data_IF_083386474024
#
_entry.id   IF_083386474024
#
_cell.length_a   1.000
_cell.length_b   1.000
_cell.length_c   1.000
_cell.angle_alpha   90.00
_cell.angle_beta   90.00
_cell.angle_gamma   90.00
#
_symmetry.space_group_name_H-M   'P 1'
#
loop_
_entity.id
_entity.type
_entity.pdbx_description
1 polymer ?
#
# COMPACT_ATOMS: atom_id res chain seq x y z
N UNK A 1 -14.93 71.31 8.66
CA UNK A 1 -15.79 70.24 7.74
C UNK A 1 -15.51 68.88 8.84
N UNK A 2 -17.03 69.00 9.44
CA UNK A 2 -17.03 67.31 10.12
C UNK A 2 -16.93 66.38 9.31
N UNK A 3 -15.57 65.39 9.65
CA UNK A 3 -15.79 64.05 8.90
C UNK A 3 -16.50 62.75 9.34
N UNK A 4 -17.35 62.47 8.39
CA UNK A 4 -18.77 61.85 8.79
C UNK A 4 -18.36 60.13 9.56
N UNK A 5 -18.35 60.33 11.00
CA UNK A 5 -17.95 59.02 11.39
C UNK A 5 -18.08 58.00 11.68
N UNK A 6 -19.42 58.00 10.84
CA UNK A 6 -19.86 56.37 10.27
C UNK A 6 -19.36 56.02 8.79
N UNK A 7 -18.41 56.89 8.01
CA UNK A 7 -17.66 56.39 6.94
C UNK A 7 -16.59 56.27 7.51
N UNK A 8 -16.04 56.52 8.88
CA UNK A 8 -14.29 56.08 9.01
C UNK A 8 -14.97 54.33 9.75
N UNK A 9 -16.13 54.65 10.43
CA UNK A 9 -16.57 53.18 11.08
C UNK A 9 -16.43 51.85 9.44
N UNK A 10 -17.18 52.56 8.64
CA UNK A 10 -17.42 51.49 7.89
C UNK A 10 -16.45 51.05 6.30
N UNK A 11 -14.93 52.13 6.64
CA UNK A 11 -13.94 51.81 5.81
C UNK A 11 -13.28 50.89 7.24
N UNK A 12 -12.94 51.10 7.87
CA UNK A 12 -12.22 50.60 9.58
C UNK A 12 -13.07 48.99 9.48
N UNK A 13 -14.33 48.95 9.28
CA UNK A 13 -14.69 47.64 9.54
C UNK A 13 -14.53 46.63 8.25
N UNK A 14 -14.75 47.58 7.17
CA UNK A 14 -14.26 46.48 5.99
C UNK A 14 -12.86 46.11 5.68
N UNK A 15 -11.59 46.65 6.57
CA UNK A 15 -10.49 46.30 6.28
C UNK A 15 -10.48 45.53 6.92
N UNK A 16 -11.02 45.34 8.28
CA UNK A 16 -10.93 44.41 9.48
C UNK A 16 -11.77 43.18 8.94
N UNK A 17 -12.83 42.60 8.26
CA UNK A 17 -13.19 41.99 7.74
C UNK A 17 -12.12 41.05 6.49
N UNK A 18 -11.75 41.77 5.55
CA UNK A 18 -10.57 41.21 4.54
C UNK A 18 -9.35 40.68 5.14
N UNK A 19 -8.94 41.10 6.68
CA UNK A 19 -7.54 40.99 6.94
C UNK A 19 -7.94 40.03 7.38
N UNK A 20 -9.09 38.98 8.09
CA UNK A 20 -9.89 38.40 9.09
C UNK A 20 -9.98 37.46 7.81
N UNK A 21 -10.87 37.24 6.60
CA UNK A 21 -10.50 36.16 5.38
C UNK A 21 -9.70 35.69 4.85
N UNK A 22 -8.84 37.03 4.52
CA UNK A 22 -7.26 36.40 4.01
C UNK A 22 -6.80 35.37 5.41
N UNK A 23 -6.38 35.59 6.54
CA UNK A 23 -5.99 35.07 7.87
C UNK A 23 -6.81 33.79 7.27
N UNK A 24 -8.18 33.56 7.67
CA UNK A 24 -8.94 32.42 7.94
C UNK A 24 -8.66 31.47 6.32
N UNK A 25 -8.54 32.48 5.22
CA UNK A 25 -8.20 31.61 4.06
C UNK A 25 -6.77 31.31 3.91
N UNK A 26 -5.97 31.60 4.12
CA UNK A 26 -4.88 31.33 4.36
C UNK A 26 -4.71 30.47 4.87
N UNK A 27 -5.08 29.88 6.70
CA UNK A 27 -4.86 28.88 7.45
C UNK A 27 -5.88 27.82 6.83
N UNK A 28 -7.36 27.66 6.45
CA UNK A 28 -8.06 26.80 5.55
C UNK A 28 -7.34 26.19 4.74
N UNK A 29 -6.63 27.25 3.66
CA UNK A 29 -5.74 26.91 2.61
C UNK A 29 -4.73 26.24 2.69
N UNK A 30 -3.82 26.17 3.53
CA UNK A 30 -2.47 25.43 3.76
C UNK A 30 -3.20 24.34 4.77
N UNK A 31 -4.20 24.63 5.19
CA UNK A 31 -4.43 22.99 6.03
C UNK A 31 -5.02 21.83 4.54
N UNK A 32 -6.10 22.52 3.89
CA UNK A 32 -6.06 22.00 2.75
C UNK A 32 -4.87 20.95 1.31
N UNK A 33 -4.20 22.21 1.41
CA UNK A 33 -3.10 21.52 1.03
C UNK A 33 -2.29 20.56 1.46
N UNK A 34 -1.88 20.94 2.40
CA UNK A 34 -0.85 20.17 3.30
C UNK A 34 -2.03 18.63 3.33
N UNK A 35 -3.20 18.34 3.36
CA UNK A 35 -4.15 17.23 3.90
C UNK A 35 -3.50 16.34 2.12
N UNK A 36 -3.94 17.29 1.02
CA UNK A 36 -4.27 16.84 -0.40
C UNK A 36 -2.55 16.14 -0.73
N UNK A 37 -1.39 16.90 -0.61
CA UNK A 37 -0.14 16.23 -0.11
C UNK A 37 0.25 15.22 0.58
N UNK A 38 -0.15 14.88 1.86
CA UNK A 38 0.03 13.68 2.20
C UNK A 38 -0.93 13.06 1.72
N UNK A 39 -2.16 12.75 1.26
CA UNK A 39 -3.04 12.10 0.19
C UNK A 39 -2.46 11.41 -0.78
N UNK A 40 -1.72 12.24 -1.98
CA UNK A 40 -0.87 12.19 -2.96
C UNK A 40 0.24 11.39 -2.66
N UNK A 41 1.27 11.25 -1.66
CA UNK A 41 2.21 10.81 -1.10
C UNK A 41 1.93 9.33 -0.50
N UNK A 42 0.86 9.90 0.33
CA UNK A 42 -0.07 8.00 0.60
C UNK A 42 0.03 7.27 -0.69
N UNK A 43 -0.71 7.80 -1.59
CA UNK A 43 -1.23 6.74 -2.70
C UNK A 43 0.25 6.53 -3.30
N UNK A 44 1.02 7.17 -3.89
CA UNK A 44 2.51 7.26 -4.78
C UNK A 44 3.23 5.98 -3.67
N UNK A 45 3.56 5.94 -1.95
CA UNK A 45 3.92 4.80 -1.40
C UNK A 45 3.34 3.72 -1.43
N UNK A 46 2.08 3.33 -1.43
CA UNK A 46 0.86 2.47 -1.63
C UNK A 46 1.22 1.71 -2.95
N UNK A 47 1.43 2.34 -4.18
CA UNK A 47 1.78 1.98 -5.62
C UNK A 47 3.13 1.56 -5.24
N UNK A 48 4.03 1.70 -4.84
CA UNK A 48 5.52 1.87 -5.04
C UNK A 48 5.07 0.34 -4.12
N UNK A 49 4.79 -0.05 -2.91
CA UNK A 49 5.25 -0.63 -2.20
C UNK A 49 4.14 -2.08 -2.81
N UNK A 50 2.89 -1.97 -3.47
CA UNK A 50 2.05 -3.06 -4.07
C UNK A 50 2.62 -3.43 -5.59
N UNK A 51 3.68 -2.65 -6.29
CA UNK A 51 4.21 -2.82 -7.36
C UNK A 51 5.77 -3.83 -6.89
N UNK A 52 6.42 -3.32 -5.77
CA UNK A 52 7.64 -4.11 -5.49
C UNK A 52 7.14 -5.58 -4.67
N UNK A 53 6.31 -5.51 -3.98
CA UNK A 53 5.27 -6.57 -3.62
C UNK A 53 5.13 -7.57 -4.53
N UNK A 54 4.18 -6.91 -5.74
CA UNK A 54 4.31 -8.11 -6.50
C UNK A 54 4.94 -8.27 -7.99
N UNK A 55 6.39 -7.83 -7.71
CA UNK A 55 7.68 -8.45 -8.41
C UNK A 55 8.23 -9.20 -7.55
N UNK A 56 8.73 -8.96 -6.44
CA UNK A 56 8.57 -10.20 -5.73
C UNK A 56 7.89 -11.66 -5.47
N UNK A 57 6.48 -11.24 -5.24
CA UNK A 57 5.43 -12.48 -5.24
C UNK A 57 5.58 -13.23 -7.00
N UNK A 58 5.89 -12.51 -7.87
CA UNK A 58 5.89 -12.94 -9.17
C UNK A 58 6.74 -14.48 -9.04
N UNK A 59 8.15 -13.62 -9.01
CA UNK A 59 9.40 -14.01 -8.67
C UNK A 59 9.70 -15.45 -8.02
N UNK A 60 9.15 -15.74 -6.59
CA UNK A 60 8.36 -16.54 -5.63
C UNK A 60 8.00 -17.73 -6.20
N UNK A 61 7.49 -16.96 -7.10
CA UNK A 61 5.87 -18.46 -7.64
C UNK A 61 6.44 -18.91 -9.09
N UNK A 62 7.47 -17.70 -9.63
CA UNK A 62 8.38 -18.53 -11.01
C UNK A 62 9.57 -19.38 -10.25
N UNK A 63 10.08 -18.85 -9.25
CA UNK A 63 11.15 -20.28 -8.80
C UNK A 63 10.44 -21.52 -8.30
N UNK A 64 9.30 -21.25 -8.09
CA UNK A 64 8.48 -22.73 -7.36
C UNK A 64 8.19 -23.25 -8.52
N UNK A 65 7.63 -22.96 -9.52
CA UNK A 65 7.05 -23.01 -10.39
C UNK A 65 8.37 -24.51 -11.33
N UNK A 66 9.28 -23.61 -11.39
CA UNK A 66 10.83 -23.75 -12.06
C UNK A 66 11.61 -24.91 -10.97
N UNK A 67 11.12 -24.58 -10.12
CA UNK A 67 11.84 -25.71 -8.97
C UNK A 67 13.29 -25.21 -9.04
N UNK A 68 13.42 -23.40 -8.59
CA UNK A 68 14.86 -23.36 -8.29
C UNK A 68 14.71 -21.93 -7.42
N UNK A 69 16.00 -21.75 -6.87
CA UNK A 69 16.28 -20.87 -5.74
C UNK A 69 15.49 -19.61 -6.16
N UNK A 70 14.96 -18.53 -5.89
CA UNK A 70 14.27 -16.98 -5.84
C UNK A 70 15.60 -16.53 -5.95
N UNK A 71 15.73 -15.71 -7.20
CA UNK A 71 16.75 -14.72 -7.54
C UNK A 71 15.92 -13.09 -6.95
N UNK A 72 15.44 -12.54 -5.74
CA UNK A 72 14.92 -11.99 -5.56
C UNK A 72 15.52 -10.74 -5.48
N UNK A 73 15.19 -9.34 -6.25
CA UNK A 73 16.01 -8.55 -6.05
C UNK A 73 15.22 -7.35 -5.04
N UNK A 74 16.05 -7.80 -3.76
CA UNK A 74 14.93 -6.89 -2.71
C UNK A 74 15.29 -5.25 -2.40
N UNK A 75 16.31 -4.70 -3.21
CA UNK A 75 16.49 -3.42 -2.80
C UNK A 75 15.24 -2.36 -3.30
N UNK A 76 14.34 -2.30 -4.20
CA UNK A 76 13.37 -2.06 -4.53
C UNK A 76 12.39 -1.83 -3.68
N UNK A 77 11.93 -3.05 -3.16
CA UNK A 77 11.20 -3.84 -1.83
C UNK A 77 11.42 -3.09 -0.51
N UNK A 78 12.65 -3.20 0.05
CA UNK A 78 13.41 -2.47 1.02
C UNK A 78 12.84 -0.78 0.47
N UNK A 79 13.01 -0.74 -0.55
CA UNK A 79 13.06 0.91 -0.61
C UNK A 79 11.39 1.63 -0.85
N UNK A 80 10.37 0.80 -1.04
CA UNK A 80 9.19 0.77 -1.02
C UNK A 80 8.73 0.63 0.52
N UNK A 81 9.36 -0.23 1.16
CA UNK A 81 8.67 -0.31 2.71
C UNK A 81 9.20 1.00 3.64
N UNK A 82 10.55 1.56 3.39
CA UNK A 82 11.02 2.60 3.55
C UNK A 82 10.37 3.77 3.52
N UNK A 83 9.93 3.99 2.52
CA UNK A 83 9.10 5.16 1.72
C UNK A 83 7.70 5.14 2.17
N UNK A 84 7.23 3.94 2.57
CA UNK A 84 5.73 3.44 3.06
C UNK A 84 5.72 4.36 4.40
N UNK A 85 6.83 3.42 5.09
CA UNK A 85 7.27 4.14 6.90
C UNK A 85 6.97 5.75 6.92
N UNK A 86 6.86 6.66 6.00
CA UNK A 86 7.16 7.87 6.21
C UNK A 86 5.89 8.54 6.60
N UNK A 87 4.59 7.86 5.82
CA UNK A 87 3.56 8.27 5.47
C UNK A 87 2.08 7.38 5.32
N UNK A 88 2.23 6.03 5.44
CA UNK A 88 1.73 5.41 6.37
C UNK A 88 0.81 5.44 7.33
N UNK A 89 -0.67 5.27 7.25
CA UNK A 89 -1.19 4.74 8.58
C UNK A 89 -0.63 3.42 9.30
N UNK A 90 -0.89 3.30 11.10
CA UNK A 90 -0.36 2.88 11.30
C UNK A 90 -1.04 0.82 11.25
N UNK A 91 -2.21 1.09 10.58
CA UNK A 91 -3.21 0.15 10.38
C UNK A 91 -1.84 -0.50 9.42
N UNK A 92 -1.84 0.15 7.65
CA UNK A 92 -1.12 -0.21 6.48
C UNK A 92 0.40 -1.16 6.86
N UNK A 93 0.72 -0.05 8.22
CA UNK A 93 2.56 -0.49 8.35
C UNK A 93 1.77 -2.00 8.79
N UNK A 94 1.19 -2.09 9.77
CA UNK A 94 1.05 -3.59 10.34
C UNK A 94 0.64 -4.40 9.20
N UNK A 95 -0.06 -4.08 8.45
CA UNK A 95 -0.35 -4.65 7.49
C UNK A 95 0.31 -5.24 6.22
N UNK A 96 1.37 -4.70 6.14
CA UNK A 96 2.52 -4.93 5.15
C UNK A 96 3.63 -5.30 5.94
N UNK A 97 4.05 -5.18 7.44
CA UNK A 97 4.60 -6.24 8.31
C UNK A 97 3.94 -7.76 8.36
N UNK A 98 2.86 -7.91 8.24
CA UNK A 98 2.34 -9.33 7.99
C UNK A 98 3.22 -10.05 6.42
N UNK A 99 2.88 -9.52 5.82
CA UNK A 99 2.99 -9.45 4.08
C UNK A 99 4.40 -9.81 4.29
N UNK A 100 5.53 -8.82 4.88
CA UNK A 100 7.33 -9.46 5.35
C UNK A 100 7.25 -10.46 5.78
N UNK A 101 6.49 -10.84 6.96
CA UNK A 101 7.10 -11.66 7.75
C UNK A 101 6.58 -13.59 6.99
N UNK A 102 5.64 -13.35 5.96
CA UNK A 102 5.06 -14.06 4.91
C UNK A 102 6.10 -14.77 4.17
N UNK A 103 6.53 -13.18 3.58
CA UNK A 103 7.46 -13.57 2.36
C UNK A 103 8.98 -14.68 3.05
N UNK A 104 9.26 -13.93 4.46
CA UNK A 104 10.83 -14.10 5.18
C UNK A 104 10.16 -16.07 5.17
N UNK A 105 8.97 -16.24 5.87
CA UNK A 105 8.81 -17.74 6.31
C UNK A 105 8.98 -18.76 4.79
N UNK A 106 8.32 -17.70 3.29
CA UNK A 106 8.82 -18.44 2.25
C UNK A 106 10.27 -18.38 1.65
N UNK A 107 10.69 -17.44 2.22
CA UNK A 107 12.72 -17.27 1.39
C UNK A 107 13.23 -18.46 2.55
N UNK A 108 12.60 -18.65 3.53
CA UNK A 108 12.90 -19.41 4.65
C UNK A 108 13.40 -21.27 4.31
N UNK A 109 11.70 -21.29 3.95
CA UNK A 109 11.54 -23.11 3.21
C UNK A 109 12.47 -23.05 1.93
N UNK A 110 12.89 -22.44 1.41
CA UNK A 110 13.60 -22.06 -0.21
C UNK A 110 15.25 -22.47 0.55
N UNK A 111 15.70 -22.11 1.62
CA UNK A 111 16.90 -22.20 2.09
C UNK A 111 17.30 -22.97 2.39
N UNK A 112 16.33 -23.55 3.24
CA UNK A 112 16.75 -24.80 4.24
C UNK A 112 15.88 -25.96 3.27
N UNK A 113 15.49 -26.10 2.27
CA UNK A 113 15.21 -27.33 1.80
C UNK A 113 14.00 -26.56 -0.18
N UNK A 114 13.74 -27.74 -0.76
CA UNK A 114 12.62 -27.52 -2.12
C UNK A 114 11.76 -27.97 -1.09
N UNK A 115 10.10 -27.22 -1.29
CA UNK A 115 8.96 -27.49 -0.93
C UNK A 115 8.85 -29.01 -1.80
N UNK A 116 8.83 -30.08 -1.29
CA UNK A 116 8.54 -31.48 -1.22
C UNK A 116 6.97 -31.65 -2.25
N UNK A 117 5.95 -30.66 -1.84
CA UNK A 117 4.60 -30.68 -2.38
C UNK A 117 4.26 -29.07 -2.35
N UNK A 118 2.69 -29.18 -2.83
CA UNK A 118 2.11 -28.17 -2.70
C UNK A 118 1.48 -27.76 -1.42
N UNK A 119 1.36 -28.91 -0.42
CA UNK A 119 0.15 -28.95 0.68
C UNK A 119 1.51 -27.62 1.54
N UNK A 120 2.69 -28.23 1.64
CA UNK A 120 4.22 -27.11 2.59
C UNK A 120 3.46 -25.62 1.95
N UNK A 121 3.04 -25.22 0.74
CA UNK A 121 3.19 -23.46 0.06
C UNK A 121 1.94 -23.37 0.06
N UNK A 122 0.69 -24.22 0.60
CA UNK A 122 -0.86 -23.55 1.01
C UNK A 122 -0.94 -22.82 1.98
N UNK A 123 -0.79 -22.96 3.35
CA UNK A 123 0.01 -22.02 4.60
C UNK A 123 0.34 -20.59 4.12
N UNK A 124 1.15 -20.66 3.52
CA UNK A 124 2.67 -19.92 3.10
C UNK A 124 1.44 -18.74 2.34
N UNK A 125 1.04 -19.32 1.28
CA UNK A 125 0.11 -18.42 0.23
C UNK A 125 -0.95 -17.99 0.66
N UNK A 126 -1.67 -18.49 1.13
CA UNK A 126 -3.43 -18.07 1.63
C UNK A 126 -2.96 -17.44 2.71
N UNK A 127 -1.68 -17.36 3.56
CA UNK A 127 -1.58 -16.49 4.42
C UNK A 127 -0.77 -14.57 3.89
N UNK A 128 -0.21 -15.33 2.14
CA UNK A 128 -0.02 -13.92 1.47
C UNK A 128 -1.05 -13.14 1.28
N UNK A 129 -2.48 -14.07 0.62
CA UNK A 129 -3.63 -13.65 0.09
C UNK A 129 -3.76 -12.39 1.18
N UNK A 130 -4.28 -12.97 2.09
CA UNK A 130 -4.99 -12.68 3.50
C UNK A 130 -4.03 -11.36 3.68
N UNK A 131 -2.80 -11.09 4.17
CA UNK A 131 -1.84 -9.96 4.24
C UNK A 131 -2.25 -8.94 3.47
N UNK A 132 -2.34 -9.80 2.19
CA UNK A 132 -2.37 -8.59 0.94
C UNK A 132 -3.81 -7.92 1.15
N UNK A 133 -4.49 -8.54 1.64
CA UNK A 133 -6.35 -7.92 1.28
C UNK A 133 -6.37 -7.09 2.58
N UNK A 134 -5.88 -7.64 3.88
CA UNK A 134 -6.20 -6.62 5.07
C UNK A 134 -4.85 -5.35 4.67
N UNK A 135 -3.50 -5.55 4.08
CA UNK A 135 -3.10 -4.22 3.42
C UNK A 135 -3.73 -3.14 2.43
N UNK A 136 -4.48 -4.15 1.22
CA UNK A 136 -5.23 -3.01 0.17
C UNK A 136 -6.18 -2.39 1.03
N UNK A 137 -7.35 -3.27 2.06
CA UNK A 137 -8.30 -2.13 3.07
C UNK A 137 -7.41 -1.29 3.74
N UNK A 138 -6.64 -1.68 4.71
CA UNK A 138 -5.91 -0.16 5.34
C UNK A 138 -5.33 0.55 4.72
N UNK A 139 -5.02 0.63 3.57
CA UNK A 139 -4.62 1.64 2.01
C UNK A 139 -5.86 2.29 1.95
N UNK A 140 -6.49 1.52 1.53
CA UNK A 140 -8.05 2.41 1.36
C UNK A 140 -8.88 3.46 2.34
N UNK A 141 -9.10 2.46 3.52
CA UNK A 141 -9.17 3.17 4.69
C UNK A 141 -8.38 4.65 5.03
N UNK A 142 -7.60 4.51 4.63
CA UNK A 142 -6.06 5.75 5.00
C UNK A 142 -6.15 7.21 3.92
N UNK A 143 -7.01 6.54 2.84
CA UNK A 143 -6.93 7.51 1.92
C UNK A 143 -8.77 8.08 1.92
N UNK A 144 -9.60 7.11 2.10
CA UNK A 144 -10.70 7.30 2.14
C UNK A 144 -11.47 6.60 3.32
N UNK A 145 -12.23 6.66 4.83
CA UNK A 145 -12.41 6.13 5.49
C UNK A 145 -13.75 5.48 5.41
N UNK A 146 -14.75 6.34 4.07
CA UNK A 146 -16.17 5.70 3.58
C UNK A 146 -16.07 4.58 2.94
N UNK A 147 -14.68 3.94 2.45
CA UNK A 147 -14.57 2.69 1.45
C UNK A 147 -14.92 1.42 2.33
N UNK A 148 -15.85 1.13 1.04
CA UNK A 148 -16.50 -0.40 1.77
C UNK A 148 -15.26 -1.56 1.94
N UNK A 149 -15.06 -2.09 2.77
CA UNK A 149 -14.31 -3.13 3.04
C UNK A 149 -14.55 -4.27 2.18
N UNK A 150 -13.14 -4.54 1.57
CA UNK A 150 -12.84 -6.00 0.26
C UNK A 150 -12.77 -7.29 0.90
N UNK A 151 -13.26 -7.96 0.71
CA UNK A 151 -13.42 -9.84 0.77
C UNK A 151 -11.90 -10.21 0.11
N UNK A 152 -12.37 -9.46 -1.26
CA UNK A 152 -11.15 -9.59 -2.28
C UNK A 152 -10.71 -8.62 -3.20
N UNK A 153 -8.96 -8.61 -3.20
CA UNK A 153 -8.31 -7.53 -3.72
C UNK A 153 -7.78 -8.75 -4.79
N UNK A 154 -7.84 -6.85 -6.02
CA UNK A 154 -7.33 -7.70 -7.30
C UNK A 154 -5.75 -7.97 -7.36
N UNK A 155 -5.51 -8.29 -8.04
CA UNK A 155 -3.44 -8.61 -8.42
C UNK A 155 -2.32 -8.86 -7.88
N UNK A 156 -3.25 -9.21 -6.37
CA UNK A 156 -2.62 -10.24 -5.89
C UNK A 156 -2.42 -11.75 -6.23
N UNK A 157 -1.59 -12.42 -5.02
CA UNK A 157 -1.79 -13.99 -5.65
C UNK A 157 -3.05 -14.04 -5.86
N UNK A 158 -2.80 -15.26 -7.19
CA UNK A 158 -3.81 -15.59 -7.77
C UNK A 158 -5.02 -16.65 -6.51
N UNK A 159 -5.63 -17.11 -6.79
CA UNK A 159 -6.76 -17.88 -6.17
C UNK A 159 -5.91 -19.22 -5.81
N UNK A 160 -5.44 -20.28 -4.61
CA UNK A 160 -5.30 -21.27 -4.63
C UNK A 160 -5.33 -22.59 -5.79
N UNK A 161 -6.83 -22.33 -6.41
CA UNK A 161 -7.39 -22.94 -7.66
C UNK A 161 -6.20 -22.66 -8.88
N UNK A 162 -5.50 -21.94 -9.02
CA UNK A 162 -4.50 -21.61 -9.65
C UNK A 162 -3.16 -21.75 -10.04
N UNK A 163 -3.10 -21.77 -8.71
CA UNK A 163 -1.33 -22.61 -8.38
C UNK A 163 -1.15 -24.03 -8.23
N UNK A 164 -2.86 -24.57 -8.04
CA UNK A 164 -3.19 -25.64 -8.25
C UNK A 164 -2.78 -26.60 -9.98
N UNK A 165 -3.62 -25.84 -10.74
CA UNK A 165 -3.60 -25.92 -12.13
C UNK A 165 -2.38 -26.14 -12.57
N UNK A 166 -1.71 -25.15 -12.46
CA UNK A 166 -0.18 -24.92 -12.81
C UNK A 166 1.28 -26.30 -12.18
N UNK A 167 0.73 -26.62 -11.35
CA UNK A 167 1.80 -27.79 -10.64
C UNK A 167 1.47 -28.99 -11.20
N UNK A 168 0.29 -29.68 -11.56
CA UNK A 168 -0.01 -30.96 -12.00
C UNK A 168 1.18 -31.54 -12.19
N UNK A 169 1.80 -32.51 -11.68
CA UNK A 169 2.66 -33.35 -12.21
C UNK A 169 2.52 -34.62 -13.34
N UNK A 170 2.22 -33.55 -14.63
CA UNK A 170 2.50 -34.70 -16.01
C UNK A 170 2.67 -34.04 -16.97
N UNK A 171 3.42 -33.45 -17.20
CA UNK A 171 4.35 -32.71 -18.31
C UNK A 171 5.92 -33.54 -18.06
N UNK A 172 6.26 -34.89 -17.92
CA UNK A 172 7.29 -35.25 -18.50
C UNK A 172 7.46 -34.88 -20.00
N UNK A 173 8.33 -34.01 -20.48
CA UNK A 173 9.01 -33.27 -21.34
C UNK A 173 9.34 -34.46 -22.19
N UNK A 174 8.86 -34.92 -23.07
CA UNK A 174 9.06 -35.98 -24.62
C UNK A 174 10.77 -36.06 -24.00
N UNK A 175 11.81 -37.18 -23.92
CA UNK A 175 13.10 -37.16 -24.28
C UNK A 175 13.69 -36.80 -25.97
#
# INVERSE_FOLDING_TARGET
>A
MAVPWGLLISIAGGIAATVVGVIAGGVVGRRSQNRQWLQEARTTAYERFLQAFGAVEMELREAFVDRRAPTVVWAPFNAALQSMSLVASQEAMAAAEQICDVIEEFTILFHGRQPADLEELRPIHSGLYEAHVRFVNAARRSLDPSQEHLVRALGGPSSWSGVESAWSPGHEAPR
#
